data_IF_398809415095
#
_entry.id   IF_398809415095
#
_cell.length_a   1.000
_cell.length_b   1.000
_cell.length_c   1.000
_cell.angle_alpha   90.00
_cell.angle_beta   90.00
_cell.angle_gamma   90.00
#
_symmetry.space_group_name_H-M   'P 1'
#
loop_
_entity.id
_entity.type
_entity.pdbx_description
1 polymer ?
#
# COMPACT_ATOMS: atom_id res chain seq x y z
N UNK A 1 -1.70 -1.22 7.25
CA UNK A 1 -1.05 -0.20 6.06
C UNK A 1 0.34 -0.15 6.78
N UNK A 2 0.59 0.16 7.53
CA UNK A 2 2.50 0.40 8.25
C UNK A 2 3.44 -0.48 7.34
N UNK A 3 3.51 -1.59 7.36
CA UNK A 3 4.27 -2.70 7.03
C UNK A 3 4.26 -2.56 5.85
N UNK A 4 3.35 -2.20 4.68
CA UNK A 4 2.71 -1.66 3.14
C UNK A 4 3.98 -0.63 3.16
N UNK A 5 3.63 0.70 3.43
CA UNK A 5 4.18 1.55 3.07
C UNK A 5 5.93 1.76 4.13
N UNK A 6 6.04 1.30 4.87
CA UNK A 6 7.73 0.54 4.98
C UNK A 6 8.41 -0.14 3.64
N UNK A 7 7.53 -0.70 2.72
CA UNK A 7 8.25 -1.56 1.97
C UNK A 7 7.98 -0.83 0.79
N UNK A 8 7.20 0.49 0.39
CA UNK A 8 7.11 1.05 -0.23
C UNK A 8 8.46 2.01 -0.56
N UNK A 9 8.40 2.98 0.61
CA UNK A 9 9.43 3.97 1.06
C UNK A 9 11.01 2.67 0.87
N UNK A 10 10.76 1.67 0.82
CA UNK A 10 12.05 0.67 1.14
C UNK A 10 12.41 0.68 -0.47
N UNK A 11 11.62 0.33 -1.67
CA UNK A 11 11.34 0.22 -2.87
C UNK A 11 11.24 1.36 -3.89
N UNK A 12 11.08 2.28 -2.83
CA UNK A 12 10.50 3.63 -3.40
C UNK A 12 11.59 3.74 -5.14
N UNK A 13 12.36 4.23 -4.74
CA UNK A 13 13.46 4.44 -5.82
C UNK A 13 13.51 3.56 -7.51
N UNK A 14 12.84 2.44 -6.79
CA UNK A 14 12.44 1.68 -7.92
C UNK A 14 11.46 1.16 -8.55
N UNK A 15 10.50 1.84 -8.05
CA UNK A 15 8.87 2.05 -8.08
C UNK A 15 8.86 3.24 -9.46
N UNK A 16 7.76 3.21 -10.30
CA UNK A 16 7.57 4.35 -10.91
C UNK A 16 6.64 5.07 -10.51
N UNK A 17 6.03 4.95 -9.18
CA UNK A 17 4.76 5.72 -8.55
C UNK A 17 5.51 7.20 -8.08
N UNK A 18 4.79 7.96 -8.44
CA UNK A 18 5.40 9.44 -7.73
C UNK A 18 4.93 10.01 -6.69
N UNK A 19 3.86 9.01 -6.04
CA UNK A 19 3.46 9.32 -5.31
C UNK A 19 3.21 8.05 -4.13
N UNK A 20 3.84 8.26 -2.74
CA UNK A 20 3.92 7.28 -1.53
C UNK A 20 2.35 6.44 -1.51
N UNK A 21 0.85 6.93 -1.95
CA UNK A 21 -0.08 6.73 -2.48
C UNK A 21 -0.14 5.39 -3.69
N UNK A 22 0.24 5.98 -4.45
CA UNK A 22 0.49 5.02 -5.83
C UNK A 22 1.44 3.28 -5.34
N UNK A 23 2.78 4.08 -4.57
CA UNK A 23 3.39 3.18 -4.66
C UNK A 23 3.13 2.07 -3.37
N UNK A 24 2.37 2.21 -2.40
CA UNK A 24 1.45 1.15 -1.45
C UNK A 24 0.45 0.72 -2.24
N UNK A 25 -0.22 0.90 -3.30
CA UNK A 25 -1.11 0.52 -4.15
C UNK A 25 -0.59 -0.99 -4.76
N UNK A 26 0.71 -0.39 -5.44
CA UNK A 26 1.51 -1.66 -6.25
C UNK A 26 1.57 -2.37 -4.93
N UNK A 27 2.25 -2.54 -3.75
CA UNK A 27 2.91 -3.20 -2.95
C UNK A 27 1.75 -3.59 -2.58
N UNK A 28 0.25 -3.37 -2.41
CA UNK A 28 -0.82 -4.39 -1.75
C UNK A 28 -1.60 -5.10 -3.07
N UNK A 29 -1.35 -4.69 -4.37
CA UNK A 29 -1.46 -5.60 -5.52
C UNK A 29 -0.96 -6.38 -5.58
N UNK A 30 0.16 -6.49 -4.87
CA UNK A 30 1.45 -7.31 -5.00
C UNK A 30 1.07 -8.93 -3.91
N UNK A 31 0.58 -8.32 -2.99
CA UNK A 31 0.14 -9.12 -1.59
C UNK A 31 -1.10 -9.33 -1.87
N UNK A 32 -2.26 -9.10 -3.16
CA UNK A 32 -2.88 -10.07 -3.47
C UNK A 32 -2.95 -10.99 -4.68
N UNK A 33 -1.47 -10.75 -5.43
CA UNK A 33 -1.21 -12.29 -6.34
C UNK A 33 -0.21 -13.47 -5.54
N UNK A 34 -0.14 -12.72 -4.08
CA UNK A 34 0.48 -13.78 -3.47
C UNK A 34 -0.11 -14.89 -2.30
N UNK A 35 -1.25 -13.96 -2.07
CA UNK A 35 -2.20 -14.67 -1.33
C UNK A 35 -2.01 -13.92 0.39
N UNK A 36 -1.38 -13.03 0.78
CA UNK A 36 -1.03 -12.25 1.88
C UNK A 36 -2.27 -11.21 2.39
N UNK A 37 -2.38 -11.62 4.16
CA UNK A 37 -3.19 -10.44 4.25
C UNK A 37 -2.12 -9.48 4.97
N UNK A 38 -2.47 -8.29 5.23
CA UNK A 38 -2.01 -7.29 5.10
C UNK A 38 -3.15 -6.83 6.89
N UNK A 39 -2.86 -6.61 7.56
CA UNK A 39 -2.93 -6.21 9.30
C UNK A 39 -4.29 -7.27 9.21
N UNK A 40 -4.30 -8.37 8.96
CA UNK A 40 -5.31 -8.98 8.96
C UNK A 40 -6.77 -8.82 8.23
N UNK A 41 -6.26 -7.99 7.30
CA UNK A 41 -7.60 -7.57 6.09
C UNK A 41 -7.32 -7.99 5.21
N UNK A 42 -8.07 -8.19 4.24
CA UNK A 42 -7.73 -9.17 2.75
C UNK A 42 -7.12 -7.48 2.21
N UNK A 43 -6.27 -8.36 1.16
CA UNK A 43 -5.50 -7.09 0.26
C UNK A 43 -6.17 -5.99 -0.89
N UNK A 44 -7.96 -6.70 -1.44
CA UNK A 44 -8.57 -6.20 -1.85
C UNK A 44 -9.48 -4.85 -1.11
N UNK A 45 -9.17 -5.42 0.15
CA UNK A 45 -10.13 -3.92 0.98
C UNK A 45 -9.26 -3.02 1.44
N UNK A 46 -7.84 -3.44 1.12
CA UNK A 46 -6.98 -2.35 1.90
C UNK A 46 -7.21 -1.60 0.69
N UNK A 47 -6.97 -2.02 -0.42
CA UNK A 47 -6.62 -1.10 -1.14
C UNK A 47 -8.15 -0.45 -1.81
N UNK A 48 -9.26 -0.85 -1.68
CA UNK A 48 -10.26 0.26 -1.92
C UNK A 48 -10.80 1.12 -0.32
N UNK A 49 -10.10 0.76 0.64
CA UNK A 49 -9.97 2.01 1.93
C UNK A 49 -9.25 3.09 1.70
N UNK A 50 -7.50 2.51 1.23
CA UNK A 50 -6.78 3.35 0.44
C UNK A 50 -7.44 4.53 -0.87
N UNK A 51 -8.20 3.96 -1.48
CA UNK A 51 -8.64 4.74 -2.85
C UNK A 51 -9.62 5.40 -2.19
N UNK A 52 -10.72 5.40 -0.81
CA UNK A 52 -11.64 6.01 -0.17
C UNK A 52 -10.88 7.41 0.68
N UNK A 53 -9.82 6.66 0.88
CA UNK A 53 -8.57 8.01 1.24
C UNK A 53 -8.65 7.73 3.05
N UNK A 54 -9.58 6.56 3.56
CA UNK A 54 -9.19 6.58 4.65
C UNK A 54 -7.58 6.70 5.24
N UNK A 55 -6.67 6.46 4.74
CA UNK A 55 -5.10 6.27 4.93
C UNK A 55 -4.35 7.04 4.67
N UNK A 56 -4.74 8.25 4.05
CA UNK A 56 -4.41 9.21 2.95
C UNK A 56 -2.98 9.85 4.21
N UNK A 57 -4.00 10.35 5.49
CA UNK A 57 -3.29 10.79 6.82
C UNK A 57 -2.07 10.02 7.73
N UNK A 58 -2.16 8.66 6.70
CA UNK A 58 -0.41 7.88 7.40
C UNK A 58 0.61 7.57 5.99
N UNK A 59 0.12 7.87 4.60
CA UNK A 59 0.55 8.18 4.10
C UNK A 59 1.41 9.77 3.72
N UNK A 60 0.87 10.94 3.94
CA UNK A 60 1.25 12.30 4.20
C UNK A 60 2.66 12.49 5.14
N UNK A 61 2.64 11.76 6.40
CA UNK A 61 3.28 11.35 7.65
C UNK A 61 4.81 11.60 7.19
#
# INVERSE_FOLDING_TARGET
>A
LEAAVRIARMKFDGMLSYDLKSAVKEVLGTCVSVGVTVEGKKPREMIQAVNDGEYDGVLVA
#
